data_IF_773197730878
#
_entry.id   IF_773197730878
#
_cell.length_a   1.000
_cell.length_b   1.000
_cell.length_c   1.000
_cell.angle_alpha   90.00
_cell.angle_beta   90.00
_cell.angle_gamma   90.00
#
_symmetry.space_group_name_H-M   'P 1'
#
loop_
_entity.id
_entity.type
_entity.pdbx_description
1 polymer ?
#
# COMPACT_ATOMS: atom_id res chain seq x y z
N UNK A 1 10.36 -5.97 -16.08
CA UNK A 1 9.54 -5.28 -15.42
C UNK A 1 9.90 -4.82 -14.02
N UNK A 2 10.02 -3.57 -13.85
CA UNK A 2 10.59 -2.60 -12.47
C UNK A 2 10.06 -3.00 -11.45
N UNK A 3 10.33 -3.85 -11.01
CA UNK A 3 9.30 -4.41 -9.75
C UNK A 3 9.82 -3.35 -8.16
N UNK A 4 9.15 -2.56 -7.80
CA UNK A 4 9.01 -1.70 -6.79
C UNK A 4 8.85 -2.35 -5.26
N UNK A 5 8.08 -1.62 -4.37
CA UNK A 5 8.36 -2.10 -3.19
C UNK A 5 6.86 -2.58 -3.28
N UNK A 6 6.75 -4.03 -2.75
CA UNK A 6 5.73 -4.83 -1.83
C UNK A 6 5.61 -4.65 -0.47
N UNK A 7 4.24 -4.37 -0.21
CA UNK A 7 4.28 -4.66 1.65
C UNK A 7 2.96 -5.39 1.08
N UNK A 8 2.88 -6.41 1.98
CA UNK A 8 1.79 -7.60 2.46
C UNK A 8 2.06 -7.82 3.64
N UNK A 9 0.14 -7.96 4.16
CA UNK A 9 -0.16 -8.14 5.66
C UNK A 9 -1.03 -8.84 5.69
N UNK A 10 -1.71 -9.72 6.85
CA UNK A 10 -2.36 -10.40 7.24
C UNK A 10 -3.45 -9.43 8.04
N UNK A 11 -4.80 -8.92 7.70
CA UNK A 11 -5.63 -8.38 8.90
C UNK A 11 -7.08 -8.97 8.83
N UNK A 12 -7.79 -9.52 9.76
CA UNK A 12 -9.41 -9.86 9.56
C UNK A 12 -10.16 -9.24 8.39
N UNK A 13 -10.54 -9.60 6.98
CA UNK A 13 -11.89 -8.84 6.62
C UNK A 13 -12.89 -8.30 7.13
N UNK A 14 -12.45 -6.91 7.45
CA UNK A 14 -13.29 -5.76 8.23
C UNK A 14 -13.63 -4.65 7.50
N UNK A 15 -14.62 -3.79 7.26
CA UNK A 15 -14.80 -2.70 6.84
C UNK A 15 -13.08 -1.46 7.67
N UNK A 16 -13.56 -2.22 9.00
CA UNK A 16 -12.41 -1.41 9.69
C UNK A 16 -11.14 -1.26 9.06
N UNK A 17 -10.88 -2.45 8.85
CA UNK A 17 -9.49 -2.86 8.72
C UNK A 17 -9.21 -2.48 7.08
N UNK A 18 -9.96 -2.88 5.81
CA UNK A 18 -9.93 -2.05 4.30
C UNK A 18 -9.73 -0.22 4.72
N UNK A 19 -10.34 0.30 5.86
CA UNK A 19 -9.95 1.84 5.95
C UNK A 19 -8.54 1.92 6.57
N UNK A 20 -8.03 1.09 7.41
CA UNK A 20 -7.16 1.32 7.83
C UNK A 20 -6.01 0.92 6.87
N UNK A 21 -6.07 -0.23 5.78
CA UNK A 21 -4.88 -0.59 4.68
C UNK A 21 -5.18 1.18 4.06
N UNK A 22 -6.70 1.10 3.49
CA UNK A 22 -6.58 2.87 2.78
C UNK A 22 -5.26 3.70 3.16
N UNK A 23 -5.86 4.19 4.24
CA UNK A 23 -4.80 4.99 5.11
C UNK A 23 -3.44 5.21 5.05
N UNK A 24 -3.26 3.98 5.05
CA UNK A 24 -1.45 3.17 5.38
C UNK A 24 -1.18 3.49 4.11
N UNK A 25 -2.14 2.89 2.98
CA UNK A 25 -1.30 2.94 1.58
C UNK A 25 -1.18 4.23 0.77
N UNK A 26 -2.27 5.11 1.16
CA UNK A 26 -2.09 6.61 0.46
C UNK A 26 -1.03 7.53 1.55
N UNK A 27 -1.54 7.53 2.54
CA UNK A 27 -0.59 8.00 3.38
C UNK A 27 1.24 8.10 3.11
N UNK A 28 1.37 6.93 2.88
CA UNK A 28 2.78 6.36 2.60
C UNK A 28 3.06 6.76 1.07
N UNK A 29 2.14 6.68 0.05
CA UNK A 29 2.10 7.08 -1.10
C UNK A 29 2.28 8.24 -1.87
N UNK A 30 1.43 8.81 -0.96
CA UNK A 30 1.57 10.30 -1.07
C UNK A 30 3.04 10.96 -0.30
N UNK A 31 3.28 10.68 1.13
CA UNK A 31 4.71 11.21 1.83
C UNK A 31 5.83 11.13 0.41
N UNK A 32 5.79 9.89 -0.37
CA UNK A 32 6.74 9.55 -1.20
C UNK A 32 6.92 10.15 -2.51
N UNK A 33 5.48 10.51 -2.94
CA UNK A 33 5.16 11.34 -4.42
C UNK A 33 5.83 11.99 -4.83
N UNK A 34 6.43 12.23 -5.93
CA UNK A 34 7.61 12.86 -6.56
C UNK A 34 8.99 12.37 -5.99
N UNK A 35 9.18 12.26 -5.09
CA UNK A 35 10.73 12.00 -4.62
C UNK A 35 11.01 10.17 -5.10
N UNK A 36 10.38 9.30 -4.29
CA UNK A 36 10.50 8.24 -5.16
C UNK A 36 9.10 7.24 -5.64
N UNK A 37 8.44 7.63 -5.44
CA UNK A 37 6.60 6.97 -5.87
C UNK A 37 6.57 7.70 -6.61
N UNK A 38 5.93 7.15 -7.53
CA UNK A 38 5.03 7.34 -9.42
C UNK A 38 3.48 7.23 -8.90
N UNK A 39 3.09 6.03 -8.59
CA UNK A 39 2.01 5.48 -8.81
C UNK A 39 2.24 4.21 -7.73
N UNK A 40 0.87 3.93 -6.71
CA UNK A 40 0.81 2.67 -5.96
C UNK A 40 -0.49 2.18 -6.34
N UNK A 41 -0.91 1.12 -5.61
CA UNK A 41 -2.20 0.38 -6.08
C UNK A 41 -2.45 -0.21 -4.23
N UNK A 42 -3.87 -0.41 -4.11
CA UNK A 42 -4.21 -1.01 -2.98
C UNK A 42 -4.70 -2.55 -3.34
N UNK A 43 -4.82 -3.74 -2.67
CA UNK A 43 -5.15 -4.88 -3.09
C UNK A 43 -5.56 -5.01 -1.60
N UNK A 44 -7.18 -6.09 -1.98
CA UNK A 44 -7.66 -6.48 -1.04
C UNK A 44 -7.94 -8.18 -2.04
N UNK A 45 -7.04 -9.04 -1.37
CA UNK A 45 -7.29 -10.47 -2.09
C UNK A 45 -7.43 -11.33 -1.27
N UNK A 46 -8.13 -12.46 -1.96
CA UNK A 46 -8.73 -13.55 -1.46
C UNK A 46 -8.13 -14.73 -2.06
N UNK A 47 -7.56 -15.55 -1.70
CA UNK A 47 -7.11 -17.00 -1.92
C UNK A 47 -7.70 -18.13 -1.30
N UNK A 48 -8.62 -18.58 -1.60
CA UNK A 48 -9.37 -19.96 -0.92
C UNK A 48 -9.48 -18.94 0.41
N UNK A 49 -9.81 -19.56 1.85
CA UNK A 49 -9.96 -19.21 2.69
C UNK A 49 -9.63 -17.83 3.54
N UNK A 50 -8.39 -17.95 2.55
CA UNK A 50 -7.47 -16.63 3.01
C UNK A 50 -7.40 -15.34 2.78
N UNK A 51 -7.60 -14.01 3.57
CA UNK A 51 -7.71 -12.91 2.91
C UNK A 51 -6.48 -12.28 3.61
N UNK A 52 -5.91 -11.45 2.41
CA UNK A 52 -4.58 -10.55 3.31
C UNK A 52 -5.05 -9.50 1.82
N UNK A 53 -3.79 -8.29 2.38
CA UNK A 53 -4.18 -6.31 1.81
C UNK A 53 -2.51 -6.77 1.14
N UNK A 54 -2.83 -6.49 0.36
CA UNK A 54 -1.68 -5.93 -0.73
C UNK A 54 -1.23 -4.04 -0.94
N UNK A 55 -0.10 -3.99 -0.70
CA UNK A 55 0.09 -2.13 -1.33
C UNK A 55 1.42 -2.53 -1.85
N UNK A 56 1.02 -1.91 -2.88
CA UNK A 56 2.20 -1.67 -4.08
C UNK A 56 2.76 -0.78 -4.51
N UNK A 57 4.26 -0.09 -4.03
CA UNK A 57 4.50 0.83 -4.61
C UNK A 57 5.79 0.68 -5.92
N UNK A 58 5.44 2.12 -6.94
CA UNK A 58 6.28 1.42 -7.58
C UNK A 58 6.53 2.91 -8.12
N UNK A 59 7.70 2.78 -8.75
CA UNK A 59 8.47 4.02 -9.09
C UNK A 59 9.85 4.04 -9.78
N UNK A 60 10.73 5.16 -10.79
CA UNK A 60 11.60 4.97 -11.64
C UNK A 60 12.82 4.58 -10.78
N UNK A 61 13.07 4.99 -9.71
CA UNK A 61 14.32 5.13 -8.35
C UNK A 61 13.81 3.96 -7.21
N UNK A 62 12.39 3.08 -7.33
CA UNK A 62 11.92 1.80 -6.69
C UNK A 62 12.49 0.94 -6.84
N UNK A 63 13.24 -0.53 -6.22
CA UNK A 63 13.19 -1.48 -6.51
C UNK A 63 14.89 -2.02 -6.11
N UNK A 64 15.10 -3.32 -6.43
CA UNK A 64 16.21 -4.66 -5.99
C UNK A 64 17.94 -3.39 -6.01
N UNK A 65 17.58 -2.48 -6.98
CA UNK A 65 19.15 -1.30 -7.34
C UNK A 65 19.18 -0.54 -6.33
N UNK A 66 17.89 -0.48 -6.06
CA UNK A 66 18.03 1.03 -4.57
C UNK A 66 17.18 0.41 -2.98
N UNK A 67 18.12 -0.74 -2.56
CA UNK A 67 17.81 -1.21 -1.03
C UNK A 67 16.87 0.12 0.09
N UNK A 68 18.24 1.16 -0.08
CA UNK A 68 17.78 2.06 0.76
C UNK A 68 16.51 2.98 0.77
N UNK A 69 16.13 2.51 -0.55
CA UNK A 69 14.75 3.24 -0.57
C UNK A 69 13.63 2.58 -0.31
N UNK A 70 13.56 1.23 -1.08
CA UNK A 70 13.07 0.31 -0.17
C UNK A 70 12.74 0.04 1.05
N UNK A 71 14.05 0.22 1.67
CA UNK A 71 13.70 0.19 3.27
C UNK A 71 13.44 1.16 3.96
N UNK A 72 13.24 2.76 3.67
CA UNK A 72 12.90 3.67 3.83
C UNK A 72 11.23 4.02 3.96
N UNK A 73 10.52 3.68 2.37
CA UNK A 73 9.36 3.53 2.78
C UNK A 73 8.39 2.53 3.22
N UNK A 74 9.38 1.39 3.81
CA UNK A 74 9.16 0.31 5.03
C UNK A 74 8.99 0.70 6.16
N UNK A 75 9.90 1.12 6.20
CA UNK A 75 10.28 1.65 7.34
C UNK A 75 8.97 3.24 7.81
N UNK A 76 8.56 3.94 6.64
CA UNK A 76 7.73 4.74 7.43
C UNK A 76 6.43 3.95 7.70
N UNK A 77 5.95 3.11 6.67
CA UNK A 77 5.33 2.52 6.60
C UNK A 77 4.85 1.62 7.83
N UNK A 78 5.67 0.96 8.31
CA UNK A 78 5.53 0.45 9.63
C UNK A 78 5.52 1.21 10.68
N UNK A 79 6.19 2.79 10.53
CA UNK A 79 5.99 3.56 11.59
C UNK A 79 4.31 4.06 11.70
N UNK A 80 3.50 4.22 10.34
CA UNK A 80 2.54 4.68 10.42
C UNK A 80 1.39 3.56 10.84
N UNK A 81 1.61 2.26 11.03
CA UNK A 81 1.05 1.11 11.21
C UNK A 81 1.10 1.00 12.88
N UNK A 82 2.12 1.48 13.23
CA UNK A 82 2.06 1.80 15.02
C UNK A 82 1.57 2.86 15.52
N UNK A 83 0.72 3.42 14.41
CA UNK A 83 0.02 4.49 15.48
C UNK A 83 -1.28 3.99 16.01
N UNK A 84 -2.08 4.70 17.28
CA UNK A 84 -3.48 4.15 17.01
C UNK A 84 -4.42 4.75 15.85
N UNK A 85 -5.57 3.29 15.53
CA UNK A 85 -6.35 3.95 14.63
C UNK A 85 -6.67 5.22 14.20
N UNK A 86 -7.18 6.01 15.46
CA UNK A 86 -7.99 7.25 15.73
C UNK A 86 -6.75 8.30 15.21
N UNK A 87 -5.80 8.18 15.90
CA UNK A 87 -4.44 8.92 14.99
C UNK A 87 -3.96 8.91 13.66
N UNK A 88 -4.19 7.68 13.19
CA UNK A 88 -3.89 6.91 12.02
C UNK A 88 -5.39 7.92 11.12
N UNK A 89 -6.16 7.64 11.03
CA UNK A 89 -7.31 8.53 10.46
C UNK A 89 -7.72 9.98 10.48
N UNK A 90 -7.21 10.31 11.66
CA UNK A 90 -6.75 12.05 11.99
C UNK A 90 -5.92 12.19 10.60
N UNK A 91 -4.83 11.96 11.12
CA UNK A 91 -3.64 12.08 9.96
C UNK A 91 -3.75 11.95 8.44
N UNK A 92 -5.10 11.10 7.90
CA UNK A 92 -5.60 10.97 6.69
C UNK A 92 -6.52 11.44 6.33
N UNK A 93 -7.51 12.06 6.90
CA UNK A 93 -8.35 13.12 6.96
C UNK A 93 -8.03 14.70 6.65
N UNK A 94 -6.65 14.69 7.53
CA UNK A 94 -6.12 15.81 7.29
C UNK A 94 -5.11 15.93 6.19
N UNK A 95 -5.01 15.07 5.74
CA UNK A 95 -3.85 14.91 4.39
C UNK A 95 -5.03 14.85 3.28
N UNK A 96 -5.97 13.97 3.53
CA UNK A 96 -6.59 14.61 2.34
C UNK A 96 -7.58 15.87 1.97
N UNK A 97 -7.52 16.37 2.87
CA UNK A 97 -7.55 18.04 2.59
C UNK A 97 -6.78 18.73 1.63
N UNK A 98 -5.67 18.39 1.89
CA UNK A 98 -4.78 19.75 1.35
C UNK A 98 -4.21 18.91 -0.13
N UNK A 99 -4.07 20.09 -1.37
CA UNK A 99 -4.13 20.18 -2.31
C UNK A 99 -2.75 19.30 -2.79
N UNK A 100 -3.23 18.49 -3.62
CA UNK A 100 -2.12 17.54 -4.10
C UNK A 100 -2.31 16.08 -3.91
N UNK A 101 -2.66 16.23 -2.39
CA UNK A 101 -2.75 14.75 -2.32
C UNK A 101 -4.15 13.60 -3.29
N UNK A 102 -3.07 12.56 -3.86
CA UNK A 102 -4.25 11.79 -4.35
C UNK A 102 -4.65 10.42 -3.50
N UNK A 103 -6.24 9.69 -3.62
CA UNK A 103 -6.53 9.14 -3.36
C UNK A 103 -6.49 7.71 -4.01
N UNK A 104 -6.02 6.59 -3.54
CA UNK A 104 -6.27 5.39 -4.57
C UNK A 104 -7.01 4.35 -3.45
N UNK A 105 -8.56 4.04 -4.25
CA UNK A 105 -9.31 2.81 -3.81
C UNK A 105 -8.60 1.33 -3.50
N UNK A 106 -8.83 0.61 -2.94
CA UNK A 106 -8.95 -0.43 -2.70
C UNK A 106 -9.15 -1.74 -3.85
N UNK A 107 -8.90 -2.51 -4.65
CA UNK A 107 -9.02 -2.98 -5.81
C UNK A 107 -9.08 -4.59 -5.39
N UNK A 108 -10.12 -5.23 -5.38
CA UNK A 108 -10.68 -6.77 -5.14
C UNK A 108 -10.37 -7.41 -6.03
N UNK A 109 -9.57 -8.43 -5.22
CA UNK A 109 -9.04 -9.43 -5.97
C UNK A 109 -9.12 -10.95 -5.70
N UNK A 110 -10.37 -12.02 -6.46
CA UNK A 110 -10.27 -13.28 -6.07
C UNK A 110 -9.63 -14.30 -7.04
N UNK A 111 -8.94 -14.65 -6.44
CA UNK A 111 -7.97 -16.19 -7.31
C UNK A 111 -8.32 -17.03 -6.60
N UNK A 112 -8.46 -18.11 -7.53
CA UNK A 112 -8.94 -19.77 -7.08
C UNK A 112 -7.59 -20.25 -6.81
N UNK A 113 -6.02 -19.79 -7.28
CA UNK A 113 -4.76 -19.88 -7.51
C UNK A 113 -4.04 -19.11 -7.03
N UNK A 114 -2.68 -20.20 -6.82
CA UNK A 114 -1.47 -19.08 -5.53
C UNK A 114 -0.77 -18.37 -6.30
N UNK A 115 -0.92 -16.93 -5.38
CA UNK A 115 -0.23 -15.83 -5.65
C UNK A 115 1.23 -15.59 -5.60
N UNK A 116 2.32 -16.61 -5.72
CA UNK A 116 3.81 -16.31 -5.65
C UNK A 116 4.30 -15.89 -6.85
N UNK A 117 2.92 -15.63 -7.85
CA UNK A 117 3.20 -15.18 -8.85
C UNK A 117 2.88 -14.31 -9.17
N UNK A 118 4.03 -13.08 -9.20
CA UNK A 118 4.32 -11.70 -10.13
C UNK A 118 2.79 -10.97 -10.70
N UNK A 119 1.97 -11.30 -10.86
CA UNK A 119 0.78 -10.77 -11.89
C UNK A 119 -0.09 -9.38 -11.26
N UNK A 120 0.47 -9.10 -9.92
CA UNK A 120 -0.23 -8.20 -9.40
C UNK A 120 0.13 -6.59 -9.49
N UNK A 121 1.22 -6.91 -10.44
CA UNK A 121 2.38 -5.56 -11.30
C UNK A 121 1.94 -4.89 -12.39
N UNK A 122 0.85 -6.16 -12.87
CA UNK A 122 0.33 -5.82 -14.31
C UNK A 122 -0.82 -4.92 -14.23
N UNK A 123 -1.50 -4.81 -12.87
CA UNK A 123 -2.36 -3.12 -12.53
C UNK A 123 -1.40 -2.35 -12.38
N UNK A 124 -0.49 -1.75 -12.10
CA UNK A 124 0.13 -1.08 -12.00
C UNK A 124 0.33 0.52 -12.87
#
# INVERSE_FOLDING_TARGET
MKKGVEISFQLNDSEQNQEIVRALGNLTGNHFLNKYVEKWSIFHVTLGEHVFFKVLYSGEKIGKLHPAIEKEIKEYFDSLSKNSQEDLMKKYRNAKEKDGFRVMDIKELKEEYDLWQDRLWDYI
#
